data_IF_252649597690
#
_entry.id   IF_252649597690
#
_cell.length_a   1.000
_cell.length_b   1.000
_cell.length_c   1.000
_cell.angle_alpha   90.00
_cell.angle_beta   90.00
_cell.angle_gamma   90.00
#
_symmetry.space_group_name_H-M   'P 1'
#
loop_
_entity.id
_entity.type
_entity.pdbx_description
1 polymer ?
#
# COMPACT_ATOMS: atom_id res chain seq x y z
N UNK A 1 20.82 11.64 -2.62
CA UNK A 1 20.02 11.93 -4.00
C UNK A 1 19.03 12.13 -3.61
N UNK A 2 18.27 12.95 -4.32
CA UNK A 2 16.92 13.02 -3.92
C UNK A 2 16.17 12.47 -4.79
N UNK A 3 15.03 11.49 -4.05
CA UNK A 3 14.24 10.49 -4.27
C UNK A 3 13.03 10.89 -5.15
N UNK A 4 12.68 10.92 -6.98
CA UNK A 4 11.36 11.61 -7.28
C UNK A 4 10.50 10.08 -7.79
N UNK A 5 9.48 10.60 -7.28
CA UNK A 5 8.26 9.57 -8.01
C UNK A 5 8.15 9.40 -9.49
N UNK A 6 8.53 10.31 -10.06
CA UNK A 6 9.25 10.24 -11.43
C UNK A 6 9.49 9.49 -12.47
N UNK A 7 10.02 8.28 -11.84
CA UNK A 7 10.01 6.87 -12.63
C UNK A 7 8.99 6.48 -12.46
N UNK A 8 7.99 6.27 -11.38
CA UNK A 8 6.47 5.18 -11.29
C UNK A 8 6.06 6.14 -12.48
N UNK A 9 6.53 6.61 -13.28
CA UNK A 9 5.22 6.81 -14.22
C UNK A 9 5.76 5.93 -15.51
N UNK A 10 7.22 5.09 -15.58
CA UNK A 10 7.56 4.52 -16.51
C UNK A 10 6.75 2.94 -17.15
N UNK A 11 6.73 2.82 -18.35
CA UNK A 11 5.47 1.73 -18.74
C UNK A 11 6.20 0.61 -18.69
N UNK A 12 6.98 0.05 -17.35
CA UNK A 12 7.45 -0.52 -16.98
C UNK A 12 6.68 -1.41 -15.72
N UNK A 13 6.16 -0.47 -15.11
CA UNK A 13 5.05 -1.13 -14.22
C UNK A 13 3.65 -1.23 -14.51
N UNK A 14 3.34 -1.31 -16.43
CA UNK A 14 1.96 -1.50 -16.82
C UNK A 14 2.04 -3.09 -16.25
N UNK A 15 1.11 -3.46 -15.95
CA UNK A 15 0.90 -4.57 -14.92
C UNK A 15 1.09 -5.29 -13.97
N UNK A 16 2.05 -4.30 -13.53
CA UNK A 16 2.69 -4.64 -12.48
C UNK A 16 2.16 -5.06 -11.00
N UNK A 17 0.60 -5.35 -10.98
CA UNK A 17 0.08 -6.05 -10.36
C UNK A 17 0.24 -7.51 -10.28
N UNK A 18 0.24 -7.98 -11.72
CA UNK A 18 0.58 -9.29 -12.19
C UNK A 18 1.30 -9.44 -12.03
N UNK A 19 2.67 -9.55 -12.03
CA UNK A 19 4.03 -9.97 -11.86
C UNK A 19 4.24 -10.79 -10.87
N UNK A 20 4.94 -11.92 -10.97
CA UNK A 20 5.84 -12.31 -9.58
C UNK A 20 6.04 -11.48 -8.73
N UNK A 21 6.02 -12.33 -7.27
CA UNK A 21 6.20 -11.32 -6.23
C UNK A 21 7.61 -12.46 -5.82
N UNK A 22 8.62 -12.14 -5.12
CA UNK A 22 8.81 -10.61 -5.66
C UNK A 22 9.49 -10.32 -7.14
N UNK A 23 9.42 -8.96 -7.07
CA UNK A 23 10.05 -8.36 -8.17
C UNK A 23 10.72 -7.02 -7.55
N UNK A 24 12.12 -7.04 -8.99
CA UNK A 24 12.73 -6.09 -8.75
C UNK A 24 11.85 -4.67 -9.06
N UNK A 25 11.08 -4.08 -9.42
CA UNK A 25 10.20 -3.55 -9.42
C UNK A 25 10.28 -2.73 -8.27
N UNK A 26 9.81 -3.60 -7.34
CA UNK A 26 9.11 -3.20 -5.51
C UNK A 26 10.23 -3.07 -4.86
N UNK A 27 11.54 -2.63 -5.38
CA UNK A 27 12.55 -1.81 -5.02
C UNK A 27 13.02 -0.44 -5.38
N UNK A 28 11.92 -0.14 -6.75
CA UNK A 28 11.99 1.37 -6.73
C UNK A 28 10.78 2.03 -6.18
N UNK A 29 9.86 1.24 -6.02
CA UNK A 29 8.74 1.58 -5.46
C UNK A 29 8.95 1.97 -3.96
N UNK A 30 9.77 0.77 -3.37
CA UNK A 30 10.31 1.14 -1.74
C UNK A 30 10.97 1.66 -1.71
N UNK A 31 11.90 2.39 -2.77
CA UNK A 31 12.81 3.50 -2.92
C UNK A 31 12.19 4.99 -2.03
N UNK A 32 11.13 4.94 -3.39
CA UNK A 32 9.86 6.08 -3.02
C UNK A 32 9.41 6.19 -1.25
N UNK A 33 8.59 4.93 -0.82
CA UNK A 33 8.03 4.90 -0.13
C UNK A 33 8.76 5.51 1.02
N UNK A 34 10.31 4.81 1.37
CA UNK A 34 11.37 5.01 2.39
C UNK A 34 11.85 6.54 2.14
N UNK A 35 11.97 7.19 1.08
CA UNK A 35 12.30 8.78 1.36
C UNK A 35 11.71 9.61 1.65
N UNK A 36 9.80 9.19 1.34
CA UNK A 36 8.69 9.35 2.35
C UNK A 36 8.51 10.02 3.23
N UNK A 37 9.22 8.71 3.79
CA UNK A 37 8.99 7.82 5.28
C UNK A 37 9.60 8.66 5.95
N UNK A 38 11.28 8.92 5.31
CA UNK A 38 12.66 9.28 6.51
C UNK A 38 12.39 11.35 5.60
N UNK A 39 11.66 11.64 5.05
CA UNK A 39 12.12 12.91 4.61
C UNK A 39 11.48 14.20 5.34
N UNK A 40 11.74 15.00 5.08
CA UNK A 40 11.45 16.36 5.97
C UNK A 40 9.84 17.07 5.51
N UNK A 41 9.40 17.61 6.07
CA UNK A 41 8.49 18.25 5.47
C UNK A 41 8.05 18.84 4.23
N UNK A 42 9.01 19.56 3.68
CA UNK A 42 9.37 20.05 1.99
C UNK A 42 8.83 18.50 1.65
N UNK A 43 10.01 17.63 1.86
CA UNK A 43 10.66 16.82 0.86
C UNK A 43 9.40 15.31 0.72
N UNK A 44 8.38 15.66 2.19
CA UNK A 44 6.58 14.73 1.68
C UNK A 44 6.12 15.36 1.13
N UNK A 45 6.04 17.12 0.97
CA UNK A 45 4.80 17.90 0.13
C UNK A 45 5.75 17.64 -1.38
N UNK A 46 6.65 17.83 -1.69
CA UNK A 46 7.15 17.72 -2.70
C UNK A 46 6.99 16.14 -3.35
N UNK A 47 7.48 14.95 -2.42
CA UNK A 47 7.02 13.80 -2.97
C UNK A 47 5.51 13.85 -3.63
N UNK A 48 4.29 14.31 -2.56
CA UNK A 48 2.94 14.00 -2.96
C UNK A 48 2.26 15.17 -3.82
N UNK A 49 3.32 16.45 -4.18
CA UNK A 49 2.71 17.17 -5.69
C UNK A 49 3.15 16.14 -6.89
N UNK A 50 4.04 15.35 -6.66
CA UNK A 50 4.49 14.40 -7.81
C UNK A 50 3.80 13.27 -8.10
N UNK A 51 2.77 12.65 -7.17
CA UNK A 51 1.82 12.16 -6.80
C UNK A 51 0.17 11.91 -8.08
N UNK A 52 0.55 11.99 -9.49
CA UNK A 52 -0.90 12.00 -10.43
C UNK A 52 -1.32 10.39 -10.41
N UNK A 53 -2.77 10.33 -10.69
CA UNK A 53 -3.38 8.48 -11.07
C UNK A 53 -2.37 8.03 -11.50
N UNK A 54 -1.00 8.09 -12.42
CA UNK A 54 -0.21 6.89 -12.78
C UNK A 54 0.51 6.37 -11.81
N UNK A 55 0.93 7.65 -11.04
CA UNK A 55 1.89 7.36 -9.57
C UNK A 55 0.89 6.31 -8.90
N UNK A 56 -0.37 7.13 -8.87
CA UNK A 56 -1.13 6.84 -7.54
C UNK A 56 -1.29 4.81 -7.43
N UNK A 57 -1.63 4.69 -8.86
CA UNK A 57 -2.32 3.21 -9.95
C UNK A 57 -0.71 2.49 -8.87
N UNK A 58 0.61 2.92 -9.30
CA UNK A 58 1.55 1.94 -9.13
C UNK A 58 1.70 1.85 -7.36
N UNK A 59 1.54 2.83 -6.68
CA UNK A 59 1.50 2.76 -5.42
C UNK A 59 0.47 2.17 -4.74
N UNK A 60 -0.72 2.03 -5.33
CA UNK A 60 -1.69 1.40 -4.97
C UNK A 60 -1.50 0.13 -5.24
N UNK A 61 -1.04 -0.61 -6.69
CA UNK A 61 -0.18 -1.71 -7.01
C UNK A 61 0.52 -2.57 -5.67
N UNK A 62 1.72 -1.87 -5.49
CA UNK A 62 2.68 -1.69 -4.51
C UNK A 62 1.86 -2.69 -3.19
N UNK A 63 1.15 -1.20 -2.69
CA UNK A 63 0.42 -2.02 -1.57
C UNK A 63 -0.06 -3.04 -1.18
N UNK A 64 -0.99 -3.88 -2.24
CA UNK A 64 -1.42 -5.06 -2.17
C UNK A 64 -0.17 -6.16 -2.33
N UNK A 65 1.03 -5.75 -3.17
CA UNK A 65 1.49 -6.69 -2.83
C UNK A 65 2.66 -6.80 -2.36
N UNK A 66 2.72 -6.24 -1.46
CA UNK A 66 3.46 -5.93 -0.14
C UNK A 66 2.51 -6.56 1.01
N UNK A 67 1.04 -6.36 1.13
CA UNK A 67 0.57 -7.00 1.95
C UNK A 67 0.25 -8.29 1.81
N UNK A 68 0.61 -8.98 0.52
CA UNK A 68 1.01 -10.57 0.05
C UNK A 68 2.23 -10.67 0.44
N UNK A 69 3.22 -9.93 0.26
CA UNK A 69 4.65 -10.42 0.96
C UNK A 69 4.95 -10.67 2.24
N UNK A 70 3.86 -9.31 3.01
CA UNK A 70 4.08 -9.30 4.74
C UNK A 70 3.29 -11.13 5.33
N UNK A 71 2.21 -11.06 4.54
CA UNK A 71 1.97 -12.73 4.85
C UNK A 71 3.39 -13.71 4.60
N UNK A 72 3.65 -14.00 3.43
CA UNK A 72 4.77 -14.68 3.12
C UNK A 72 5.89 -14.95 4.11
N UNK A 73 6.15 -13.53 4.15
CA UNK A 73 7.15 -13.34 5.82
C UNK A 73 7.11 -13.38 7.11
N UNK A 74 5.92 -13.09 7.29
CA UNK A 74 5.64 -12.64 8.55
C UNK A 74 5.90 -11.33 8.90
N UNK A 75 6.15 -10.13 7.86
CA UNK A 75 6.56 -9.42 7.99
C UNK A 75 5.79 -8.14 8.43
N UNK A 76 5.94 -7.07 9.49
CA UNK A 76 4.70 -6.17 9.68
C UNK A 76 5.92 -5.03 9.29
N UNK A 77 6.67 -5.03 8.36
CA UNK A 77 7.39 -3.52 8.28
C UNK A 77 7.11 -4.00 6.64
N UNK A 78 6.77 -5.02 5.88
CA UNK A 78 6.22 -4.60 4.52
C UNK A 78 5.39 -4.36 4.68
N UNK A 79 3.94 -5.39 5.50
CA UNK A 79 2.61 -4.36 6.01
C UNK A 79 2.78 -3.17 6.01
N UNK A 80 3.49 -2.67 6.67
CA UNK A 80 3.62 -0.56 7.13
C UNK A 80 4.26 -0.10 5.44
N UNK A 81 5.00 -0.70 4.92
CA UNK A 81 5.30 -0.11 3.69
C UNK A 81 4.16 0.26 3.04
N UNK A 82 3.08 -0.86 2.77
CA UNK A 82 2.16 -1.37 1.97
C UNK A 82 1.34 -0.15 2.49
N UNK A 83 0.68 0.18 3.56
CA UNK A 83 0.15 1.20 4.50
C UNK A 83 0.60 2.37 4.20
N UNK A 84 1.89 2.79 3.86
CA UNK A 84 2.33 4.26 3.52
C UNK A 84 1.93 4.15 1.93
N UNK A 85 2.13 2.85 1.51
CA UNK A 85 1.63 3.68 -0.17
C UNK A 85 0.47 3.66 -0.96
N UNK A 86 -0.05 2.92 0.09
CA UNK A 86 -1.79 2.97 0.30
C UNK A 86 -2.41 4.68 0.46
N UNK A 87 -1.64 5.30 1.66
CA UNK A 87 -1.89 6.55 1.67
C UNK A 87 -1.26 7.78 0.63
N UNK A 88 -0.35 7.50 0.24
CA UNK A 88 0.11 8.17 -0.84
C UNK A 88 -0.29 8.23 -2.05
N UNK A 89 -0.90 7.22 -1.97
CA UNK A 89 -2.43 6.81 -3.57
C UNK A 89 -3.39 7.52 -2.88
N UNK A 90 -3.92 7.61 -1.66
CA UNK A 90 -5.23 8.80 -1.45
C UNK A 90 -5.71 9.41 -2.44
N UNK A 91 -7.08 9.45 -2.66
CA UNK A 91 -7.67 10.72 -3.44
C UNK A 91 -6.94 10.91 -4.90
N UNK A 92 -6.16 10.29 -4.96
CA UNK A 92 -5.14 10.62 -6.66
C UNK A 92 -5.66 9.38 -7.34
N UNK A 93 -6.32 8.37 -7.35
CA UNK A 93 -6.77 7.20 -8.42
C UNK A 93 -7.70 7.73 -9.10
N UNK A 94 -7.95 7.45 -10.40
CA UNK A 94 -8.71 7.64 -11.54
C UNK A 94 -10.22 6.51 -11.01
N UNK A 95 -9.72 5.99 -10.01
CA UNK A 95 -11.32 5.09 -9.64
C UNK A 95 -10.73 4.80 -7.96
N UNK A 96 -11.39 5.97 -7.20
CA UNK A 96 -11.22 5.62 -5.74
C UNK A 96 -11.55 4.10 -5.16
N UNK A 97 -12.91 3.14 -5.91
CA UNK A 97 -12.94 1.72 -5.30
C UNK A 97 -11.55 0.84 -5.38
N UNK A 98 -10.31 1.18 -6.14
CA UNK A 98 -9.55 0.72 -6.15
C UNK A 98 -8.46 0.79 -4.90
N UNK A 99 -8.68 1.89 -4.44
CA UNK A 99 -8.29 1.73 -2.93
C UNK A 99 -8.97 1.18 -1.85
N UNK A 100 -10.04 0.92 -2.04
CA UNK A 100 -11.07 0.03 -0.72
C UNK A 100 -10.69 -1.54 -1.17
N UNK A 101 -10.19 -2.15 -2.36
CA UNK A 101 -9.84 -3.03 -2.47
C UNK A 101 -8.19 -3.65 -2.13
N UNK A 102 -7.86 -2.63 -2.05
CA UNK A 102 -6.39 -2.57 -1.63
C UNK A 102 -6.46 -2.39 -0.01
N UNK A 103 -6.98 -1.82 0.54
CA UNK A 103 -7.24 -2.04 2.14
C UNK A 103 -8.28 -2.94 2.79
N UNK A 104 -9.07 -3.71 2.00
CA UNK A 104 -9.02 -4.50 2.84
C UNK A 104 -7.92 -5.74 2.26
N UNK A 105 -7.19 -6.01 1.25
CA UNK A 105 -5.56 -6.52 1.38
C UNK A 105 -4.78 -6.90 3.05
N UNK A 106 -5.30 -5.17 3.11
CA UNK A 106 -3.62 -4.80 3.87
C UNK A 106 -4.47 -5.57 5.09
N UNK A 107 -5.97 -4.97 5.50
CA UNK A 107 -6.25 -5.69 6.75
C UNK A 107 -6.42 -6.85 7.49
N UNK A 108 -6.55 -7.89 5.71
CA UNK A 108 -5.98 -9.33 6.10
C UNK A 108 -5.17 -9.66 6.47
N UNK A 109 -4.07 -9.03 5.87
CA UNK A 109 -2.37 -9.09 6.06
C UNK A 109 -2.36 -8.71 7.38
N UNK A 110 -3.27 -7.85 8.03
CA UNK A 110 -2.91 -7.76 8.96
C UNK A 110 -2.91 -8.82 10.21
N UNK A 111 -4.29 -9.18 10.44
CA UNK A 111 -4.89 -10.11 10.90
C UNK A 111 -3.92 -11.70 10.82
N UNK A 112 -3.74 -11.80 9.39
CA UNK A 112 -3.15 -13.01 9.11
C UNK A 112 -1.14 -12.97 9.66
N UNK A 113 -0.73 -12.18 9.91
CA UNK A 113 0.15 -11.93 10.61
C UNK A 113 0.52 -11.64 12.15
N UNK A 114 -0.48 -12.20 12.51
CA UNK A 114 -1.02 -11.75 14.22
C UNK A 114 -1.19 -9.92 14.49
N UNK A 115 -1.09 -9.41 13.80
CA UNK A 115 -1.25 -7.92 14.36
C UNK A 115 -2.98 -7.17 13.47
N UNK A 116 -3.25 -5.94 13.99
CA UNK A 116 -4.43 -5.66 13.05
C UNK A 116 -3.90 -4.29 12.50
N UNK A 117 -4.96 -3.67 12.04
CA UNK A 117 -4.97 -2.35 11.06
C UNK A 117 -4.32 -1.01 11.61
N UNK A 118 -5.26 -1.28 12.42
CA UNK A 118 -5.32 0.06 14.44
C UNK A 118 -3.53 0.19 14.35
N UNK A 119 -3.14 -1.14 15.22
CA UNK A 119 -2.02 -0.90 15.18
C UNK A 119 -1.14 -0.73 14.17
N UNK A 120 -0.93 -0.91 13.18
CA UNK A 120 -0.51 -0.59 12.14
C UNK A 120 -0.42 0.95 12.06
N UNK A 121 -1.49 1.20 11.69
CA UNK A 121 -1.84 2.57 11.64
C UNK A 121 -1.04 3.72 12.89
N UNK A 122 -1.24 2.63 14.13
CA UNK A 122 -0.64 4.00 15.56
C UNK A 122 0.56 3.93 15.28
N UNK A 123 1.20 3.13 14.92
CA UNK A 123 3.00 3.34 14.47
C UNK A 123 3.19 3.50 13.42
N UNK A 124 2.48 4.19 12.58
CA UNK A 124 3.00 5.34 11.32
C UNK A 124 1.92 6.73 11.54
N UNK A 125 1.51 6.88 12.93
CA UNK A 125 1.13 8.11 13.29
C UNK A 125 2.21 9.32 13.00
N UNK A 126 2.13 10.43 12.63
CA UNK A 126 3.24 11.31 12.18
C UNK A 126 4.03 11.06 11.36
N UNK A 127 3.66 9.75 10.29
CA UNK A 127 4.32 9.47 8.93
C UNK A 127 3.27 9.68 8.04
N UNK A 128 2.74 9.25 8.15
CA UNK A 128 1.19 9.42 6.96
C UNK A 128 0.64 10.71 6.62
N UNK A 129 0.52 10.66 5.15
CA UNK A 129 -0.36 12.38 5.03
C UNK A 129 -1.82 12.26 6.07
N UNK A 130 -1.93 13.57 6.69
CA UNK A 130 -2.98 13.63 7.27
C UNK A 130 -4.61 12.84 6.95
N UNK A 131 -4.47 13.17 5.31
CA UNK A 131 -5.99 12.80 4.63
C UNK A 131 -6.21 11.33 4.57
N UNK A 132 -5.09 10.70 3.92
CA UNK A 132 -4.81 9.47 3.84
C UNK A 132 -4.84 8.26 5.20
N UNK A 133 -4.22 9.23 6.04
CA UNK A 133 -4.13 8.37 7.62
C UNK A 133 -6.08 8.68 8.12
N UNK A 134 -6.36 9.42 7.21
CA UNK A 134 -8.16 9.82 8.25
C UNK A 134 -8.94 8.96 7.43
N UNK A 135 -8.60 8.41 5.68
CA UNK A 135 -9.42 7.26 5.60
C UNK A 135 -9.24 6.08 6.02
N UNK A 136 -7.68 5.66 6.03
CA UNK A 136 -7.34 4.34 6.47
C UNK A 136 -8.22 4.44 7.37
N UNK A 137 -8.15 5.28 8.55
CA UNK A 137 -8.97 4.89 10.14
C UNK A 137 -10.01 4.94 10.15
N UNK A 138 -10.88 5.60 8.66
CA UNK A 138 -12.28 5.66 8.34
C UNK A 138 -12.78 3.89 7.83
N UNK A 139 -11.94 3.45 7.08
CA UNK A 139 -11.59 1.96 6.86
C UNK A 139 -11.55 1.48 7.70
N UNK A 140 -10.31 1.03 8.54
CA UNK A 140 -10.80 0.17 10.20
C UNK A 140 -11.48 0.01 10.83
N UNK A 141 -12.07 1.79 11.39
CA UNK A 141 -13.51 1.76 11.98
C UNK A 141 -14.73 0.69 11.68
N UNK A 142 -14.90 0.37 9.91
CA UNK A 142 -16.05 -0.23 9.35
C UNK A 142 -16.49 -1.65 10.48
N UNK A 143 -17.19 -2.42 10.36
CA UNK A 143 -17.75 -3.68 11.02
C UNK A 143 -16.73 -4.84 10.23
N UNK A 144 -16.40 -5.86 10.19
CA UNK A 144 -15.43 -6.94 9.53
C UNK A 144 -15.99 -7.44 8.40
N UNK A 145 -17.42 -7.54 8.70
CA UNK A 145 -17.88 -8.27 6.93
C UNK A 145 -17.47 -7.03 6.23
N UNK A 146 -17.81 -5.38 6.20
CA UNK A 146 -17.38 -4.29 5.24
C UNK A 146 -16.38 -4.26 5.57
N UNK A 147 -15.35 -4.92 6.21
CA UNK A 147 -13.83 -4.99 5.93
C UNK A 147 -13.28 -5.86 4.88
N UNK A 148 -13.72 -6.75 5.12
CA UNK A 148 -13.56 -8.28 4.62
C UNK A 148 -13.27 -8.41 3.36
N UNK A 149 -12.13 -9.21 2.73
CA UNK A 149 -11.50 -9.61 1.30
C UNK A 149 -13.04 -9.71 0.14
N UNK A 150 -14.21 -10.72 0.78
CA UNK A 150 -15.46 -11.21 0.46
C UNK A 150 -15.77 -10.22 -0.39
N UNK A 151 -16.28 -8.75 0.81
CA UNK A 151 -16.99 -7.63 0.95
C UNK A 151 -16.46 -6.91 -0.86
N UNK A 152 -15.63 -7.06 -1.12
CA UNK A 152 -14.61 -6.46 -2.30
C UNK A 152 -14.43 -7.58 -3.56
N UNK A 153 -15.02 -8.04 -3.61
CA UNK A 153 -14.55 -9.42 -4.40
C UNK A 153 -12.98 -10.28 -4.85
N UNK A 154 -12.37 -9.95 -3.41
CA UNK A 154 -11.25 -9.89 -3.80
C UNK A 154 -10.82 -11.54 -2.70
N UNK A 155 -9.70 -12.06 -2.70
CA UNK A 155 -9.73 -13.34 -2.20
C UNK A 155 -8.09 -13.67 -2.28
N UNK A 156 -7.87 -14.59 -1.53
CA UNK A 156 -6.59 -15.31 -1.14
C UNK A 156 -6.12 -16.46 -2.14
N UNK A 157 -5.18 -16.32 -2.87
CA UNK A 157 -4.62 -17.80 -3.91
C UNK A 157 -3.23 -17.97 -3.06
N UNK A 158 -3.13 -19.27 -3.41
CA UNK A 158 -1.33 -19.55 -2.82
C UNK A 158 -1.59 -19.90 -1.71
N UNK A 159 -0.36 -20.32 -1.28
CA UNK A 159 -0.15 -20.71 0.86
C UNK A 159 1.55 -20.65 0.21
N UNK A 160 2.53 -20.27 1.38
CA UNK A 160 3.67 -19.83 1.78
C UNK A 160 4.31 -18.72 0.89
N UNK A 161 5.34 -19.47 0.54
CA UNK A 161 5.76 -18.75 -1.07
C UNK A 161 5.21 -18.12 -2.16
N UNK A 162 3.91 -18.87 -2.37
CA UNK A 162 2.82 -18.58 -3.45
C UNK A 162 1.99 -17.74 -3.13
N UNK A 163 1.64 -17.21 -1.95
CA UNK A 163 0.53 -16.36 -1.53
C UNK A 163 0.36 -15.31 -2.41
N UNK A 164 -0.65 -15.13 -2.52
CA UNK A 164 -1.52 -13.81 -3.54
C UNK A 164 -2.57 -13.68 -3.11
N UNK A 165 -2.97 -12.48 -2.93
CA UNK A 165 -4.74 -11.46 -2.98
C UNK A 165 -4.86 -11.54 -4.48
N UNK A 166 -6.09 -11.96 -4.80
CA UNK A 166 -6.43 -11.82 -6.23
C UNK A 166 -7.73 -11.14 -6.36
#
# INVERSE_FOLDING_TARGET
>A
MTVSVSRLRDRRFNGYLKVRLPHPLDAEVKAVVVAYWAGSAEGKEGLLEGVDGRVAGVLNAYAQRMASIAVRTGSVDDLRRGVVAAALAHGRLDDYRNSLFVLSTVHDSASLIGTSLGKVLDGLKGVLPPAGLDTLRTFDRRDERSKSLKAFGRRRSGAGDTFRYV
#
